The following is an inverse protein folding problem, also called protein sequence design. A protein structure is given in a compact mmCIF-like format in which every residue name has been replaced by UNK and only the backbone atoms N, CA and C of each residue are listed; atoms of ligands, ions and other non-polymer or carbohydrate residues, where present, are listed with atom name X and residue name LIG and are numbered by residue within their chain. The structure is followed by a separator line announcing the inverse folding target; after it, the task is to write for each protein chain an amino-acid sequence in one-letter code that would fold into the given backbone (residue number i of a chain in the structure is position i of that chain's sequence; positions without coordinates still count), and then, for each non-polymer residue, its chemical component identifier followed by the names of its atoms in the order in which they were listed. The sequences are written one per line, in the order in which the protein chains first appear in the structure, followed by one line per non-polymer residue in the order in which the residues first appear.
data_IF_413461199467
#
_entry.id   IF_413461199467
#
_cell.length_a   1.000
_cell.length_b   1.000
_cell.length_c   1.000
_cell.angle_alpha   90.00
_cell.angle_beta   90.00
_cell.angle_gamma   90.00
#
_symmetry.space_group_name_H-M   'P 1'
#
loop_
_entity.id
_entity.type
_entity.pdbx_description
1 polymer ?
#
# COMPACT_ATOMS: atom_id res chain seq x y z
N UNK A 1 17.35 8.03 -15.16
CA UNK A 1 17.47 9.45 -15.32
C UNK A 1 17.98 10.02 -13.23
N UNK A 2 19.04 10.37 -13.20
CA UNK A 2 19.72 10.69 -11.89
C UNK A 2 18.56 11.99 -11.51
N UNK A 3 18.47 11.58 -9.83
CA UNK A 3 17.78 13.00 -8.92
C UNK A 3 18.42 12.78 -7.83
N UNK A 4 19.28 14.09 -7.56
CA UNK A 4 20.18 14.69 -6.88
C UNK A 4 19.35 15.50 -5.55
N UNK A 5 20.17 15.54 -4.59
CA UNK A 5 19.65 16.22 -3.16
C UNK A 5 18.11 16.81 -3.14
N UNK A 6 17.36 15.88 -3.35
CA UNK A 6 16.02 15.73 -2.71
C UNK A 6 15.59 14.98 -1.03
N UNK A 7 15.06 15.60 -0.33
CA UNK A 7 14.74 15.37 0.78
C UNK A 7 13.57 14.09 0.63
N UNK A 8 13.58 13.73 -0.58
CA UNK A 8 12.75 12.57 -0.49
C UNK A 8 12.49 11.94 -2.28
N UNK A 9 12.35 10.79 -2.49
CA UNK A 9 12.42 10.31 -3.58
C UNK A 9 11.93 9.61 -4.28
N UNK A 10 10.76 9.76 -5.62
CA UNK A 10 9.96 8.35 -5.53
C UNK A 10 10.28 7.55 -6.90
N UNK A 11 10.67 6.28 -6.05
CA UNK A 11 11.73 5.36 -6.59
C UNK A 11 10.75 3.71 -6.53
N UNK A 12 10.37 3.09 -7.60
CA UNK A 12 9.68 1.89 -7.55
C UNK A 12 8.21 2.09 -7.02
N UNK A 13 7.84 3.30 -7.14
CA UNK A 13 6.52 3.44 -6.22
C UNK A 13 6.59 3.45 -4.72
N UNK A 14 7.58 3.55 -4.35
CA UNK A 14 8.08 3.69 -2.88
C UNK A 14 8.16 5.68 -2.99
N UNK A 15 7.91 6.27 -1.64
CA UNK A 15 8.48 7.46 -1.21
C UNK A 15 9.96 7.43 -0.08
N UNK A 16 11.10 7.34 -0.84
CA UNK A 16 12.01 6.98 0.27
C UNK A 16 12.50 8.71 0.98
N UNK A 17 12.39 8.70 1.80
CA UNK A 17 12.50 10.05 2.79
C UNK A 17 13.61 9.36 3.71
N UNK A 18 14.57 10.18 4.54
CA UNK A 18 15.90 10.01 5.49
C UNK A 18 15.12 9.24 6.57
N UNK A 19 14.00 8.70 6.71
CA UNK A 19 14.20 7.96 8.15
C UNK A 19 12.75 7.03 8.17
N UNK A 20 11.71 7.08 6.86
CA UNK A 20 10.62 6.41 6.23
C UNK A 20 10.70 6.05 5.17
N UNK A 21 10.41 4.46 4.79
CA UNK A 21 9.83 4.16 3.22
C UNK A 21 8.36 4.14 3.40
N UNK A 22 7.70 5.39 2.90
CA UNK A 22 6.26 5.60 2.81
C UNK A 22 6.21 4.89 1.26
N UNK A 23 5.40 3.74 1.35
CA UNK A 23 5.12 3.23 0.28
C UNK A 23 3.58 4.06 0.06
N UNK A 24 3.80 4.47 -1.80
CA UNK A 24 2.51 5.10 -2.19
C UNK A 24 1.13 4.43 -2.45
N UNK A 25 1.08 3.93 -1.20
CA UNK A 25 -0.40 2.92 -1.40
C UNK A 25 -1.61 3.35 -2.01
N UNK A 26 -1.34 3.57 -3.81
CA UNK A 26 -2.35 3.98 -4.54
C UNK A 26 -4.07 3.37 -4.05
N UNK A 27 -4.80 4.15 -3.87
CA UNK A 27 -5.80 3.70 -3.48
C UNK A 27 -6.62 2.52 -4.20
N UNK A 28 -6.51 2.92 -5.60
CA UNK A 28 -6.90 1.18 -6.24
C UNK A 28 -6.11 0.22 -6.36
N UNK A 29 -4.82 0.44 -5.93
CA UNK A 29 -4.27 -0.69 -6.04
C UNK A 29 -4.05 -1.62 -4.85
N UNK A 30 -4.71 -0.77 -3.73
CA UNK A 30 -4.61 -1.31 -2.45
C UNK A 30 -6.39 -1.87 -2.91
N UNK A 31 -7.03 -1.32 -3.36
CA UNK A 31 -8.32 -1.94 -4.17
C UNK A 31 -7.99 -2.87 -4.63
N UNK A 32 -7.45 -3.06 -5.93
CA UNK A 32 -6.98 -4.71 -6.46
C UNK A 32 -6.52 -5.92 -5.84
N UNK A 33 -5.71 -5.52 -5.10
CA UNK A 33 -4.93 -6.49 -4.11
C UNK A 33 -5.71 -6.61 -3.10
N UNK A 34 -7.00 -6.23 -2.60
CA UNK A 34 -8.03 -6.64 -1.81
C UNK A 34 -9.14 -7.53 -2.20
N UNK A 35 -9.64 -7.42 -3.54
CA UNK A 35 -10.22 -8.25 -4.22
C UNK A 35 -9.60 -9.03 -4.69
N UNK A 36 -8.12 -9.39 -5.35
CA UNK A 36 -7.70 -10.66 -5.54
C UNK A 36 -7.19 -11.35 -3.82
N UNK A 37 -6.93 -10.99 -3.38
CA UNK A 37 -6.86 -11.58 -1.59
C UNK A 37 -7.71 -11.83 -1.27
N UNK A 38 -9.59 -11.50 -1.84
CA UNK A 38 -10.43 -11.59 -1.04
C UNK A 38 -10.83 -13.60 -1.69
N UNK A 39 -10.95 -13.22 -2.82
CA UNK A 39 -10.87 -14.94 -3.56
C UNK A 39 -9.98 -15.89 -2.74
N UNK A 40 -8.54 -15.59 -2.08
CA UNK A 40 -7.82 -16.58 -1.67
C UNK A 40 -8.20 -16.19 0.06
N UNK A 41 -9.43 -15.64 0.70
CA UNK A 41 -9.54 -15.32 1.85
C UNK A 41 -9.61 -16.40 2.94
N UNK A 42 -10.26 -17.83 2.37
CA UNK A 42 -10.26 -19.43 2.90
C UNK A 42 -8.81 -19.88 3.49
N UNK A 43 -8.32 -19.28 2.62
CA UNK A 43 -6.45 -20.03 3.09
C UNK A 43 -5.98 -19.12 3.96
N UNK A 44 -6.24 -18.15 4.42
CA UNK A 44 -5.09 -16.75 5.23
C UNK A 44 -6.25 -16.92 6.63
N UNK A 45 -5.34 -17.51 7.48
CA UNK A 45 -5.84 -17.38 9.02
C UNK A 45 -6.24 -15.66 9.70
N UNK A 46 -7.20 -15.24 9.87
CA UNK A 46 -7.16 -13.84 10.01
C UNK A 46 -7.48 -12.54 9.49
N UNK A 47 -7.74 -13.18 7.76
CA UNK A 47 -7.36 -12.70 6.58
C UNK A 47 -8.28 -11.58 7.33
N UNK A 48 -9.67 -11.50 7.44
CA UNK A 48 -10.41 -10.18 8.30
C UNK A 48 -9.52 -9.14 8.72
N UNK A 49 -8.75 -9.67 9.70
CA UNK A 49 -7.96 -8.87 10.83
C UNK A 49 -6.96 -8.22 10.32
N UNK A 50 -6.28 -8.72 8.61
CA UNK A 50 -5.31 -7.94 7.69
C UNK A 50 -6.00 -6.64 7.17
N UNK A 51 -7.23 -7.38 6.70
CA UNK A 51 -8.18 -6.32 5.51
C UNK A 51 -8.85 -4.82 6.16
N UNK A 52 -8.72 -5.46 7.31
CA UNK A 52 -9.70 -3.69 8.41
C UNK A 52 -8.87 -2.88 8.20
N UNK A 53 -8.02 -2.61 8.34
CA UNK A 53 -7.15 -1.14 8.24
C UNK A 53 -6.93 -0.95 7.03
N UNK A 54 -6.78 -1.60 5.70
CA UNK A 54 -6.70 -1.62 4.39
C UNK A 54 -7.42 -0.69 3.97
N UNK A 55 -9.41 -1.34 4.28
CA UNK A 55 -10.32 -1.47 4.21
C UNK A 55 -10.74 0.28 4.54
N UNK A 56 -10.63 0.63 6.05
CA UNK A 56 -9.98 1.65 6.47
C UNK A 56 -9.43 2.66 5.84
N UNK A 57 -8.54 2.55 5.36
CA UNK A 57 -7.78 3.48 4.42
C UNK A 57 -8.19 3.69 3.27
N UNK A 58 -9.13 3.13 2.47
CA UNK A 58 -9.81 2.97 1.12
C UNK A 58 -10.79 4.02 1.06
N UNK A 59 -11.92 3.48 2.67
CA UNK A 59 -12.96 4.36 3.06
C UNK A 59 -12.49 6.44 3.15
N UNK A 60 -11.41 6.87 1.70
CA UNK A 60 -11.36 8.29 2.17
C UNK A 60 -12.52 8.80 1.57
N UNK A 61 -13.39 9.45 2.17
CA UNK A 61 -14.58 10.09 2.56
C UNK A 61 -16.15 9.36 1.92
#
# INVERSE_FOLDING_TARGET
KCVFHRKEVKFLEYIISRNRILTLINTKEVYSFLRFTGFCRQFIKGYLRITIPLTELLKKD
#
